data_IF_154553999318
#
_entry.id   IF_154553999318
#
_cell.length_a   1.000
_cell.length_b   1.000
_cell.length_c   1.000
_cell.angle_alpha   90.00
_cell.angle_beta   90.00
_cell.angle_gamma   90.00
#
_symmetry.space_group_name_H-M   'P 1'
#
loop_
_entity.id
_entity.type
_entity.pdbx_description
1 polymer ?
#
# COMPACT_ATOMS: atom_id res chain seq x y z
N UNK A 1 -12.27 5.16 -33.85
CA UNK A 1 -13.09 4.52 -33.17
C UNK A 1 -13.75 5.48 -32.22
N UNK A 2 -14.93 5.27 -31.95
CA UNK A 2 -15.54 6.89 -31.77
C UNK A 2 -15.78 6.26 -29.94
N UNK A 3 -15.74 7.30 -29.49
CA UNK A 3 -15.87 7.47 -27.86
C UNK A 3 -17.08 6.47 -27.16
N UNK A 4 -17.13 5.94 -26.65
CA UNK A 4 -18.53 5.26 -26.01
C UNK A 4 -19.15 6.40 -24.99
N UNK A 5 -20.72 6.42 -25.63
CA UNK A 5 -21.58 7.36 -25.02
C UNK A 5 -22.24 6.44 -23.90
N UNK A 6 -23.03 7.02 -22.50
CA UNK A 6 -23.66 6.22 -21.65
C UNK A 6 -24.72 5.52 -22.51
N UNK A 7 -25.17 5.98 -23.99
CA UNK A 7 -26.63 5.56 -24.26
C UNK A 7 -26.24 4.17 -24.99
N UNK A 8 -24.94 3.90 -25.12
CA UNK A 8 -23.79 2.99 -25.91
C UNK A 8 -24.09 1.67 -25.54
N UNK A 9 -23.63 1.79 -23.84
CA UNK A 9 -23.67 0.58 -22.54
C UNK A 9 -25.06 0.15 -22.28
N UNK A 10 -25.01 -1.39 -22.07
CA UNK A 10 -25.94 -2.00 -21.73
C UNK A 10 -25.94 -1.68 -20.00
N UNK A 11 -26.79 -1.46 -19.54
CA UNK A 11 -26.96 -1.85 -18.18
C UNK A 11 -26.89 0.01 -17.48
N UNK A 12 -25.94 0.66 -17.98
CA UNK A 12 -25.86 2.03 -17.85
C UNK A 12 -26.56 2.68 -16.44
N UNK A 13 -26.09 3.25 -15.17
CA UNK A 13 -27.07 3.53 -14.54
C UNK A 13 -28.14 5.10 -15.19
N UNK A 14 -28.35 4.99 -15.80
CA UNK A 14 -29.65 6.18 -16.33
C UNK A 14 -30.23 6.90 -15.47
N UNK A 15 -30.86 5.71 -14.12
CA UNK A 15 -31.30 6.83 -13.34
C UNK A 15 -30.26 7.72 -12.67
N UNK A 16 -29.51 7.40 -12.56
CA UNK A 16 -28.18 8.33 -12.00
C UNK A 16 -27.86 9.72 -12.77
N UNK A 17 -28.41 10.60 -12.96
CA UNK A 17 -28.15 11.96 -13.86
C UNK A 17 -26.78 12.16 -13.73
N UNK A 18 -25.93 11.88 -12.50
CA UNK A 18 -24.84 12.34 -12.37
C UNK A 18 -23.80 11.10 -12.50
N UNK A 19 -24.24 10.23 -13.02
CA UNK A 19 -23.28 9.00 -13.64
C UNK A 19 -22.96 9.40 -15.14
N UNK A 20 -21.19 9.63 -15.20
CA UNK A 20 -20.97 9.69 -16.49
C UNK A 20 -19.79 8.46 -16.63
N UNK A 21 -19.01 8.43 -17.95
CA UNK A 21 -17.98 7.68 -17.96
C UNK A 21 -16.86 8.24 -17.95
N UNK A 22 -16.07 7.87 -17.40
CA UNK A 22 -14.73 7.83 -17.34
C UNK A 22 -13.26 6.88 -17.73
N UNK A 23 -12.86 7.52 -19.12
CA UNK A 23 -11.40 6.81 -19.66
C UNK A 23 -10.20 6.74 -18.94
N UNK A 24 -10.21 5.85 -18.33
CA UNK A 24 -8.57 5.59 -17.86
C UNK A 24 -7.86 5.20 -18.22
N UNK A 25 -6.69 6.38 -19.14
CA UNK A 25 -5.89 5.88 -20.45
C UNK A 25 -4.45 5.40 -19.59
N UNK A 26 -3.63 4.79 -19.40
CA UNK A 26 -2.76 3.83 -19.02
C UNK A 26 -1.67 3.43 -19.80
N UNK A 27 -0.19 4.32 -20.15
CA UNK A 27 0.41 4.23 -20.65
C UNK A 27 1.26 2.60 -20.41
N UNK A 28 0.93 1.92 -21.24
CA UNK A 28 1.38 0.29 -21.68
C UNK A 28 0.55 -0.80 -21.49
N UNK A 29 -0.86 -0.31 -20.92
CA UNK A 29 -2.17 -1.44 -20.71
C UNK A 29 -3.17 -0.88 -21.51
N UNK A 30 -4.07 -1.69 -21.30
CA UNK A 30 -5.42 -1.47 -21.97
C UNK A 30 -6.20 -0.42 -21.08
N UNK A 31 -6.91 0.45 -22.02
CA UNK A 31 -7.94 1.43 -21.27
C UNK A 31 -8.79 1.08 -20.56
N UNK A 32 -9.14 1.66 -19.68
CA UNK A 32 -10.35 1.04 -18.67
C UNK A 32 -11.27 2.46 -18.79
N UNK A 33 -12.76 1.77 -19.05
CA UNK A 33 -13.41 2.72 -18.80
C UNK A 33 -14.38 2.06 -17.46
N UNK A 34 -14.50 3.37 -16.58
CA UNK A 34 -15.54 3.37 -15.58
C UNK A 34 -16.73 4.03 -15.49
N UNK A 35 -17.56 3.62 -14.65
CA UNK A 35 -19.08 4.44 -14.76
C UNK A 35 -18.74 5.10 -13.16
N UNK A 36 -18.66 6.56 -13.55
CA UNK A 36 -18.45 7.31 -12.09
C UNK A 36 -19.59 8.53 -11.78
N UNK A 37 -19.75 8.35 -11.03
CA UNK A 37 -20.51 9.97 -10.20
C UNK A 37 -19.84 10.86 -9.67
N UNK A 38 -19.91 11.86 -10.20
CA UNK A 38 -19.37 13.63 -9.62
C UNK A 38 -20.14 14.45 -8.91
N UNK A 39 -19.51 14.47 -7.39
CA UNK A 39 -19.76 15.65 -6.65
C UNK A 39 -19.05 16.36 -6.58
N UNK A 40 -19.60 17.92 -6.12
CA UNK A 40 -18.81 18.86 -6.28
C UNK A 40 -19.07 19.61 -4.43
N UNK A 41 -18.04 19.67 -3.73
CA UNK A 41 -18.25 19.92 -2.52
C UNK A 41 -17.43 21.49 -2.26
N UNK A 42 -18.16 22.26 -1.75
CA UNK A 42 -17.31 23.51 -1.56
C UNK A 42 -16.57 23.87 0.14
N UNK A 43 -15.46 23.55 0.18
CA UNK A 43 -14.43 23.48 1.18
C UNK A 43 -13.88 24.62 1.26
N UNK A 44 -14.99 25.12 2.48
CA UNK A 44 -15.15 26.44 3.37
C UNK A 44 -13.08 26.67 3.41
N UNK A 45 -12.91 25.50 4.23
CA UNK A 45 -11.40 25.71 4.86
C UNK A 45 -10.64 26.38 4.00
N UNK A 46 -10.48 25.63 3.03
CA UNK A 46 -9.43 26.15 1.73
C UNK A 46 -10.16 27.01 1.02
N UNK A 47 -11.56 27.41 0.47
CA UNK A 47 -11.88 28.31 0.33
C UNK A 47 -11.88 27.96 -1.49
N UNK A 48 -11.97 26.98 -1.87
CA UNK A 48 -11.72 25.66 -2.82
C UNK A 48 -13.25 24.52 -2.99
N UNK A 49 -13.68 24.65 -4.42
CA UNK A 49 -14.75 23.69 -4.85
C UNK A 49 -13.45 22.64 -4.86
N UNK A 50 -13.72 21.23 -4.72
CA UNK A 50 -13.43 20.27 -5.04
C UNK A 50 -14.12 19.16 -5.55
N UNK A 51 -13.82 18.14 -6.25
CA UNK A 51 -14.67 17.43 -6.85
C UNK A 51 -14.52 16.30 -6.34
N UNK A 52 -15.86 15.36 -5.99
CA UNK A 52 -15.36 14.05 -5.76
C UNK A 52 -16.23 13.17 -6.16
N UNK A 53 -15.42 12.23 -6.87
CA UNK A 53 -15.64 11.26 -7.90
C UNK A 53 -16.08 9.49 -7.36
N UNK A 54 -17.11 9.03 -7.11
CA UNK A 54 -17.55 7.79 -6.85
C UNK A 54 -17.10 7.18 -8.22
N UNK A 55 -16.50 5.90 -7.65
CA UNK A 55 -16.82 4.92 -8.54
C UNK A 55 -18.08 3.84 -8.74
N UNK A 56 -18.83 4.25 -9.54
CA UNK A 56 -20.19 2.96 -9.62
C UNK A 56 -19.64 1.85 -9.89
N UNK A 57 -18.85 1.65 -10.62
CA UNK A 57 -18.42 0.20 -11.82
C UNK A 57 -17.48 0.10 -13.04
N UNK A 58 -17.71 -0.61 -13.78
CA UNK A 58 -16.75 -0.72 -14.78
C UNK A 58 -17.80 -1.06 -16.63
N UNK A 59 -16.99 -1.16 -17.40
CA UNK A 59 -17.28 -0.90 -18.53
C UNK A 59 -16.76 -2.25 -18.99
N UNK A 60 -16.81 -3.34 -19.73
CA UNK A 60 -16.24 -4.52 -20.32
C UNK A 60 -16.97 -4.59 -21.58
N UNK A 61 -16.43 -4.89 -22.85
CA UNK A 61 -17.42 -4.84 -23.80
C UNK A 61 -18.81 -4.82 -24.59
N UNK A 62 -18.88 -3.29 -23.70
CA UNK A 62 -19.95 -2.32 -23.92
C UNK A 62 -21.20 -2.82 -23.07
N UNK A 63 -20.85 -3.86 -22.19
CA UNK A 63 -21.73 -4.02 -20.62
C UNK A 63 -21.00 -3.07 -19.16
N UNK A 64 -22.36 -2.46 -18.61
CA UNK A 64 -21.52 -2.30 -17.38
C UNK A 64 -21.77 -2.89 -16.40
N UNK A 65 -20.96 -3.33 -15.53
CA UNK A 65 -21.03 -4.46 -14.52
C UNK A 65 -20.22 -3.11 -13.07
N UNK A 66 -21.22 -3.05 -11.59
CA UNK A 66 -21.14 -2.77 -10.75
C UNK A 66 -19.79 -3.22 -10.01
N UNK A 67 -19.23 -2.33 -9.45
CA UNK A 67 -17.86 -2.68 -8.95
C UNK A 67 -18.16 -4.20 -8.20
N UNK A 68 -18.64 -4.84 -7.32
CA UNK A 68 -19.00 -5.91 -6.78
C UNK A 68 -18.91 -7.20 -8.20
N UNK A 69 -19.79 -7.02 -8.96
CA UNK A 69 -20.24 -8.15 -10.21
C UNK A 69 -18.72 -7.84 -10.54
N UNK A 70 -17.93 -6.92 -11.08
CA UNK A 70 -16.85 -6.99 -11.47
C UNK A 70 -15.80 -7.44 -10.58
N UNK A 71 -15.61 -7.42 -9.65
CA UNK A 71 -14.89 -8.34 -8.79
C UNK A 71 -14.97 -9.68 -8.70
N UNK A 72 -16.00 -10.40 -8.66
CA UNK A 72 -16.60 -11.60 -9.00
C UNK A 72 -16.36 -12.17 -10.14
N UNK A 73 -16.54 -11.14 -11.30
CA UNK A 73 -16.60 -11.87 -12.60
C UNK A 73 -14.94 -11.63 -13.40
N UNK A 74 -14.26 -10.75 -13.03
CA UNK A 74 -12.99 -10.10 -13.54
C UNK A 74 -11.81 -10.20 -12.79
N UNK A 75 -10.69 -10.51 -13.75
CA UNK A 75 -9.05 -9.87 -12.98
C UNK A 75 -9.30 -8.57 -13.52
N UNK A 76 -8.33 -7.63 -12.47
CA UNK A 76 -7.85 -6.71 -12.27
C UNK A 76 -7.55 -5.80 -13.57
N UNK A 77 -7.20 -6.41 -14.60
CA UNK A 77 -6.99 -6.24 -16.10
C UNK A 77 -8.12 -6.61 -16.85
N UNK A 78 -9.65 -6.70 -16.54
CA UNK A 78 -10.76 -7.17 -17.13
C UNK A 78 -10.82 -8.76 -18.17
N UNK A 79 -9.62 -9.14 -17.66
CA UNK A 79 -10.01 -10.20 -18.02
C UNK A 79 -10.96 -11.45 -17.06
N UNK A 80 -11.61 -12.36 -17.93
CA UNK A 80 -12.27 -12.74 -17.33
C UNK A 80 -12.27 -13.96 -16.35
N UNK A 81 -12.38 -14.16 -15.52
CA UNK A 81 -12.12 -15.23 -13.81
C UNK A 81 -12.40 -16.70 -14.50
N UNK A 82 -11.70 -17.42 -14.58
CA UNK A 82 -12.10 -19.15 -14.98
C UNK A 82 -12.88 -19.74 -13.62
N UNK A 83 -12.84 -19.06 -12.64
CA UNK A 83 -13.27 -19.26 -11.04
C UNK A 83 -14.21 -18.03 -10.25
N UNK A 84 -15.50 -18.01 -10.35
CA UNK A 84 -15.77 -16.87 -9.60
C UNK A 84 -14.90 -16.61 -8.29
N UNK A 85 -14.61 -15.13 -8.01
CA UNK A 85 -14.14 -15.28 -6.88
C UNK A 85 -14.74 -15.60 -5.50
N UNK A 86 -16.09 -15.20 -5.69
CA UNK A 86 -16.93 -16.22 -4.54
C UNK A 86 -16.56 -17.92 -4.34
N UNK A 87 -16.76 -18.29 -5.50
CA UNK A 87 -16.20 -19.63 -5.67
C UNK A 87 -14.95 -20.07 -4.84
N UNK A 88 -14.02 -19.32 -4.84
CA UNK A 88 -12.67 -19.20 -4.14
C UNK A 88 -12.92 -20.04 -3.08
N UNK A 89 -12.87 -21.46 -2.89
CA UNK A 89 -12.04 -22.39 -1.90
C UNK A 89 -11.67 -21.84 -0.53
N UNK A 90 -12.11 -22.86 0.12
CA UNK A 90 -11.49 -22.47 1.56
C UNK A 90 -10.34 -21.80 2.16
N UNK A 91 -10.16 -20.74 2.43
CA UNK A 91 -9.15 -19.60 2.30
C UNK A 91 -7.70 -20.47 2.97
N UNK A 92 -6.90 -21.24 1.55
CA UNK A 92 -6.00 -21.73 1.71
C UNK A 92 -5.17 -21.32 2.66
N UNK A 93 -4.75 -21.77 3.80
CA UNK A 93 -4.02 -21.42 4.85
C UNK A 93 -3.49 -20.08 4.68
N UNK A 94 -3.43 -19.25 5.92
CA UNK A 94 -2.98 -17.31 5.52
C UNK A 94 -1.64 -18.17 5.95
N UNK A 95 -0.86 -17.60 4.75
CA UNK A 95 0.56 -18.04 4.89
C UNK A 95 0.71 -17.22 5.68
N UNK A 96 2.00 -18.04 6.67
CA UNK A 96 2.11 -16.97 8.19
C UNK A 96 2.95 -15.90 7.14
N UNK A 97 2.51 -14.78 6.80
CA UNK A 97 3.01 -13.56 7.18
C UNK A 97 4.65 -13.40 7.89
N UNK A 98 5.47 -14.18 6.99
CA UNK A 98 6.91 -14.48 8.31
C UNK A 98 7.44 -13.06 8.44
N UNK A 99 7.25 -12.51 9.70
CA UNK A 99 7.48 -11.10 9.84
C UNK A 99 8.68 -11.67 9.92
N UNK A 100 9.62 -10.64 8.66
CA UNK A 100 10.58 -11.16 8.94
C UNK A 100 11.56 -10.81 9.97
N UNK A 101 11.94 -12.06 10.96
CA UNK A 101 12.85 -12.05 11.89
C UNK A 101 13.95 -11.13 11.44
N UNK A 102 13.89 -10.04 11.87
CA UNK A 102 14.91 -9.16 12.15
C UNK A 102 16.14 -10.16 12.23
N UNK A 103 17.01 -10.79 11.52
CA UNK A 103 18.15 -11.74 11.52
C UNK A 103 18.97 -10.22 12.50
N UNK A 104 18.75 -10.64 13.38
CA UNK A 104 19.82 -9.77 14.48
C UNK A 104 20.91 -11.13 13.94
N UNK A 105 22.09 -10.60 13.35
CA UNK A 105 23.51 -11.39 13.62
C UNK A 105 23.04 -12.30 14.75
N UNK A 106 23.41 -11.54 16.18
CA UNK A 106 23.35 -12.49 17.34
C UNK A 106 22.35 -12.17 18.03
N UNK A 107 22.14 -13.18 18.83
CA UNK A 107 21.28 -13.50 19.83
C UNK A 107 21.50 -12.12 21.06
N UNK A 108 20.27 -11.27 21.52
CA UNK A 108 20.36 -10.49 22.28
C UNK A 108 20.53 -10.63 23.99
N UNK A 109 20.03 -11.98 23.96
CA UNK A 109 20.31 -12.14 25.08
C UNK A 109 21.60 -13.14 25.41
N UNK A 110 22.36 -13.36 24.75
CA UNK A 110 23.85 -13.92 24.98
C UNK A 110 24.69 -12.90 24.94
N UNK A 111 24.38 -11.32 25.26
CA UNK A 111 25.06 -10.37 25.84
C UNK A 111 25.10 -10.17 26.72
N UNK A 112 25.95 -10.07 27.36
CA UNK A 112 26.47 -9.83 28.96
C UNK A 112 26.26 -7.85 29.08
N UNK A 113 25.60 -7.58 29.96
CA UNK A 113 25.97 -5.80 30.12
C UNK A 113 25.24 -5.03 29.04
N UNK A 114 24.21 -6.23 28.15
CA UNK A 114 23.35 -4.93 27.60
C UNK A 114 22.30 -4.25 28.13
N UNK A 115 22.10 -2.73 28.06
CA UNK A 115 21.56 -2.08 28.32
C UNK A 115 20.04 -2.96 27.63
N UNK A 116 18.91 -2.88 28.66
CA UNK A 116 17.49 -3.24 28.71
C UNK A 116 16.85 -1.97 27.84
N UNK A 117 17.08 -2.07 26.75
CA UNK A 117 16.42 -0.79 25.61
C UNK A 117 15.94 -1.28 24.18
N UNK A 118 14.41 -1.87 24.02
CA UNK A 118 14.15 -2.27 22.80
C UNK A 118 14.75 -1.60 21.31
N UNK A 119 14.71 -0.25 21.78
CA UNK A 119 14.99 0.45 20.42
C UNK A 119 16.91 0.34 20.12
N UNK A 120 17.44 -0.24 20.84
CA UNK A 120 19.00 -0.88 20.37
C UNK A 120 18.97 -1.81 19.22
N UNK A 121 19.32 -1.79 18.51
CA UNK A 121 20.16 -1.59 17.28
C UNK A 121 21.66 -2.40 17.36
N UNK A 122 21.94 -3.24 16.57
CA UNK A 122 23.26 -4.15 16.11
C UNK A 122 23.52 -3.61 14.80
N UNK A 123 25.01 -2.85 14.73
CA UNK A 123 25.61 -2.77 13.40
C UNK A 123 27.06 -2.98 13.27
N UNK A 124 27.09 -3.73 12.74
CA UNK A 124 28.94 -4.43 12.26
C UNK A 124 29.15 -3.59 10.76
N UNK A 125 30.39 -2.99 11.83
CA UNK A 125 30.89 -1.59 10.42
C UNK A 125 32.95 -3.12 10.50
N UNK A 126 33.06 -3.14 9.78
CA UNK A 126 34.38 -3.99 9.65
C UNK A 126 33.95 -5.31 10.43
N UNK A 127 35.34 -5.74 11.50
CA UNK A 127 35.42 -6.43 12.35
C UNK A 127 34.60 -6.06 13.66
N UNK A 128 33.94 -4.79 13.88
CA UNK A 128 33.75 -4.41 15.21
C UNK A 128 31.66 -4.45 14.88
N UNK A 129 31.20 -5.10 16.31
CA UNK A 129 29.98 -5.01 16.28
C UNK A 129 29.50 -3.29 17.09
N UNK A 130 28.82 -2.56 16.90
CA UNK A 130 27.91 -1.31 17.42
C UNK A 130 26.97 -1.84 17.81
N UNK A 131 26.62 -1.50 18.95
CA UNK A 131 25.11 -1.00 19.96
C UNK A 131 24.82 0.29 19.51
N UNK A 132 23.34 0.71 18.93
CA UNK A 132 23.18 2.10 18.21
C UNK A 132 21.69 2.05 18.57
N UNK A 133 21.81 3.36 18.59
CA UNK A 133 20.08 3.75 18.89
C UNK A 133 19.79 4.81 17.45
N UNK A 134 18.56 4.79 17.38
CA UNK A 134 18.01 5.12 15.43
C UNK A 134 17.37 6.21 15.75
N UNK A 135 17.21 7.44 15.56
CA UNK A 135 15.88 8.71 15.97
C UNK A 135 15.87 8.99 14.44
N UNK A 136 14.50 8.75 14.12
CA UNK A 136 13.28 9.52 13.10
C UNK A 136 12.99 10.92 13.47
N UNK A 137 13.63 11.58 12.35
CA UNK A 137 12.81 12.77 12.88
C UNK A 137 12.38 13.48 10.92
N UNK A 138 11.73 14.76 10.77
CA UNK A 138 11.50 15.63 9.75
C UNK A 138 12.28 16.91 9.79
N UNK A 139 12.95 16.98 8.79
CA UNK A 139 13.48 18.53 8.41
C UNK A 139 13.52 18.26 7.16
N UNK A 140 13.05 19.45 7.07
CA UNK A 140 12.29 19.90 5.64
C UNK A 140 11.60 19.64 4.67
N UNK A 141 10.40 18.65 5.28
CA UNK A 141 9.61 18.09 4.74
C UNK A 141 10.39 16.56 4.07
N UNK A 142 11.29 16.13 4.51
CA UNK A 142 11.95 14.99 4.52
C UNK A 142 12.18 13.99 5.12
N UNK A 143 11.97 12.64 5.62
CA UNK A 143 12.60 11.88 6.94
C UNK A 143 13.98 11.66 6.87
N UNK A 144 14.39 12.72 8.03
CA UNK A 144 16.11 11.83 8.31
C UNK A 144 16.10 10.90 9.48
N UNK A 145 17.27 10.21 9.57
CA UNK A 145 17.71 9.65 10.67
C UNK A 145 19.30 10.19 11.23
N UNK A 146 19.37 9.99 12.39
CA UNK A 146 20.27 10.21 13.77
C UNK A 146 20.71 8.89 14.02
N UNK A 147 21.73 8.64 14.09
CA UNK A 147 22.26 7.56 14.52
C UNK A 147 23.05 7.84 15.77
N UNK A 148 23.28 7.42 17.18
CA UNK A 148 23.39 7.18 18.17
C UNK A 148 24.81 5.90 18.68
N UNK A 149 26.02 6.05 18.66
CA UNK A 149 26.64 4.70 19.20
C UNK A 149 26.78 5.32 20.44
N UNK A 150 26.32 3.88 21.01
CA UNK A 150 25.97 3.80 22.58
C UNK A 150 27.21 3.00 23.31
N UNK A 151 27.64 1.94 22.01
CA UNK A 151 28.69 1.57 22.62
C UNK A 151 29.21 -0.12 21.66
N UNK A 152 29.99 -0.60 21.87
CA UNK A 152 30.35 -1.83 21.11
C UNK A 152 29.94 -3.26 21.78
N UNK A 153 29.99 -4.43 21.32
CA UNK A 153 30.20 -6.01 21.84
C UNK A 153 31.16 -6.45 21.12
N UNK A 154 32.41 -6.93 22.21
CA UNK A 154 33.30 -7.75 21.92
C UNK A 154 33.40 -8.75 22.76
N UNK A 155 33.50 -10.33 22.24
CA UNK A 155 33.62 -11.57 23.13
C UNK A 155 32.11 -11.66 23.54
N UNK A 156 30.90 -11.25 23.18
CA UNK A 156 29.78 -11.40 23.62
C UNK A 156 29.48 -10.47 25.18
N UNK A 157 30.37 -9.51 24.96
CA UNK A 157 29.77 -7.99 26.18
C UNK A 157 29.77 -6.68 25.33
N UNK A 158 28.78 -6.36 26.29
CA UNK A 158 28.85 -4.82 25.87
C UNK A 158 29.71 -3.66 26.58
N UNK A 159 30.15 -2.68 25.95
CA UNK A 159 31.50 -1.94 26.30
C UNK A 159 30.51 -0.46 25.82
N UNK A 160 30.62 0.63 26.61
CA UNK A 160 29.93 1.53 26.61
C UNK A 160 30.90 2.41 25.88
N UNK A 161 30.67 3.36 24.56
CA UNK A 161 31.71 3.86 24.18
C UNK A 161 33.12 4.73 24.78
N UNK A 162 32.83 5.15 26.54
CA UNK A 162 33.90 5.83 26.88
C UNK A 162 34.65 4.71 27.42
N UNK A 163 34.74 3.23 27.49
CA UNK A 163 35.12 2.19 27.98
C UNK A 163 36.13 1.44 27.09
#
# INVERSE_FOLDING_TARGET
MSNPTPDTIEGFPSDNPRARLYLCRRKGRSDILYVVESSYIYERKLKKTRTYTRYLGRVVNGVYYTLEEYKKNFTRNGKIRAVPKDAALPRSRARPTVHRKEKSLIDRALIKDLPDDLFLQFMQRGSHLYVIKREYYIQDGRRREKRTYIGQVRNNRFYTMEE
#
